data_IF_220955472373
#
_entry.id   IF_220955472373
#
_cell.length_a   1.000
_cell.length_b   1.000
_cell.length_c   1.000
_cell.angle_alpha   90.00
_cell.angle_beta   90.00
_cell.angle_gamma   90.00
#
_symmetry.space_group_name_H-M   'P 1'
#
loop_
_entity.id
_entity.type
_entity.pdbx_description
1 polymer ?
#
# COMPACT_ATOMS: atom_id res chain seq x y z
N UNK A 1 -5.71 -10.10 8.92
CA UNK A 1 -5.02 -10.62 8.74
C UNK A 1 -4.57 -12.03 8.89
N UNK A 2 -3.88 -12.36 10.09
CA UNK A 2 -3.58 -13.66 10.61
C UNK A 2 -4.43 -14.54 10.65
N UNK A 3 -5.68 -14.75 10.72
CA UNK A 3 -6.52 -15.73 10.48
C UNK A 3 -6.90 -15.98 9.34
N UNK A 4 -7.21 -15.44 8.26
CA UNK A 4 -7.58 -15.31 7.01
C UNK A 4 -6.69 -16.61 6.53
N UNK A 5 -7.05 -18.00 5.51
CA UNK A 5 -6.91 -18.71 5.30
C UNK A 5 -5.26 -18.60 4.41
N UNK A 6 -5.12 -17.81 4.21
CA UNK A 6 -3.74 -17.07 3.36
C UNK A 6 -2.98 -17.07 4.30
N UNK A 7 -2.97 -17.21 5.47
CA UNK A 7 -1.80 -16.78 6.76
C UNK A 7 -1.40 -18.06 6.54
N UNK A 8 -1.59 -18.77 6.36
CA UNK A 8 -0.99 -20.34 6.35
C UNK A 8 0.43 -20.10 5.05
N UNK A 9 0.04 -19.67 4.04
CA UNK A 9 1.02 -19.13 3.26
C UNK A 9 2.21 -17.58 3.46
N UNK A 10 1.71 -17.16 4.27
CA UNK A 10 2.58 -15.94 4.76
C UNK A 10 4.41 -16.70 5.01
N UNK A 11 4.97 -16.03 4.14
CA UNK A 11 6.32 -15.84 4.61
C UNK A 11 7.29 -14.64 5.90
N UNK A 12 7.19 -15.90 6.97
CA UNK A 12 7.82 -15.11 8.46
C UNK A 12 9.21 -15.03 8.33
N UNK A 13 9.69 -15.83 8.05
CA UNK A 13 11.48 -15.61 8.00
C UNK A 13 11.95 -15.16 6.59
N UNK A 14 12.97 -14.29 6.56
CA UNK A 14 13.05 -13.40 5.62
C UNK A 14 14.36 -14.17 5.35
N UNK A 15 14.93 -13.86 3.95
CA UNK A 15 16.05 -14.57 3.23
C UNK A 15 16.78 -13.71 2.30
N UNK A 16 18.09 -13.70 1.92
CA UNK A 16 18.80 -13.52 0.97
C UNK A 16 19.33 -13.97 -0.16
N UNK A 17 17.99 -14.01 -1.67
CA UNK A 17 18.78 -14.39 -2.62
C UNK A 17 19.43 -13.55 -3.59
N UNK A 18 20.72 -14.84 -3.98
CA UNK A 18 21.87 -14.50 -4.67
C UNK A 18 21.73 -15.24 -6.51
N UNK A 19 21.96 -14.45 -7.24
CA UNK A 19 21.78 -15.17 -8.50
C UNK A 19 23.22 -15.06 -9.24
N UNK A 20 23.86 -16.43 -9.47
CA UNK A 20 25.56 -16.57 -10.27
C UNK A 20 25.31 -16.70 -11.89
N UNK A 21 25.63 -15.89 -12.64
CA UNK A 21 25.51 -16.18 -14.06
C UNK A 21 26.32 -17.11 -14.46
N UNK A 22 25.57 -18.27 -15.39
CA UNK A 22 26.46 -19.93 -15.15
C UNK A 22 27.92 -18.86 -16.42
N UNK A 23 27.87 -18.17 -17.08
CA UNK A 23 29.16 -17.92 -18.12
C UNK A 23 29.54 -16.61 -17.16
N UNK A 24 29.38 -15.93 -15.69
CA UNK A 24 30.61 -15.15 -15.35
C UNK A 24 30.48 -15.49 -13.55
N UNK A 25 30.99 -16.61 -13.00
CA UNK A 25 30.94 -17.27 -11.57
C UNK A 25 30.86 -15.59 -10.27
N UNK A 26 31.87 -14.78 -11.00
CA UNK A 26 32.39 -13.84 -10.13
C UNK A 26 31.71 -12.18 -10.14
N UNK A 27 30.48 -12.33 -11.21
CA UNK A 27 29.11 -11.88 -10.83
C UNK A 27 28.04 -11.97 -10.37
N UNK A 28 28.22 -12.65 -8.90
CA UNK A 28 27.52 -12.71 -7.76
C UNK A 28 26.47 -11.71 -7.65
N UNK A 29 25.27 -11.52 -7.97
CA UNK A 29 24.13 -10.40 -7.62
C UNK A 29 23.08 -10.81 -6.73
N UNK A 30 22.50 -9.79 -5.73
CA UNK A 30 21.53 -10.30 -5.02
C UNK A 30 20.43 -9.85 -5.69
N UNK A 31 19.04 -11.18 -5.52
CA UNK A 31 18.21 -10.99 -6.53
C UNK A 31 17.18 -10.60 -5.65
N UNK A 32 16.20 -9.37 -5.79
CA UNK A 32 15.26 -8.40 -4.82
C UNK A 32 13.97 -9.05 -5.71
N UNK A 33 12.99 -10.06 -5.04
CA UNK A 33 11.84 -10.24 -5.66
C UNK A 33 10.42 -10.01 -5.16
N UNK A 34 10.52 -10.27 -3.81
CA UNK A 34 9.47 -9.64 -2.76
C UNK A 34 9.78 -8.98 -1.52
N UNK A 35 8.67 -8.47 -0.99
CA UNK A 35 8.80 -7.68 0.29
C UNK A 35 10.44 -8.37 1.57
N UNK A 36 10.11 -9.66 2.07
CA UNK A 36 10.33 -10.06 2.96
C UNK A 36 11.81 -10.75 1.97
N UNK A 37 12.34 -10.29 1.04
CA UNK A 37 13.84 -10.61 0.64
C UNK A 37 14.74 -9.69 0.73
N UNK A 38 14.19 -7.99 0.56
CA UNK A 38 14.57 -7.01 1.06
C UNK A 38 15.31 -6.85 2.06
N UNK A 39 16.73 -6.08 1.72
CA UNK A 39 17.41 -6.10 3.33
C UNK A 39 17.00 -4.75 3.99
N UNK A 40 16.19 -4.02 3.79
CA UNK A 40 14.90 -3.59 4.99
C UNK A 40 13.94 -4.44 5.65
N UNK A 41 13.23 -5.23 4.90
CA UNK A 41 12.50 -6.49 5.75
C UNK A 41 13.78 -7.25 6.83
N UNK A 42 14.41 -7.70 6.15
CA UNK A 42 15.55 -9.01 7.35
C UNK A 42 16.00 -7.92 7.86
N UNK A 43 16.43 -6.68 8.12
CA UNK A 43 16.82 -5.91 9.15
C UNK A 43 16.00 -5.20 10.29
N UNK A 44 14.53 -4.94 9.72
CA UNK A 44 13.62 -4.90 10.61
C UNK A 44 12.81 -6.49 11.06
N UNK A 45 12.84 -7.63 10.83
CA UNK A 45 12.63 -8.65 11.23
C UNK A 45 13.98 -8.91 12.50
N UNK A 46 15.08 -8.84 12.31
CA UNK A 46 16.17 -8.92 13.40
C UNK A 46 15.72 -7.95 14.83
N UNK A 47 15.38 -6.57 14.47
CA UNK A 47 15.27 -5.95 15.29
C UNK A 47 13.64 -6.64 16.21
N UNK A 48 12.67 -6.67 15.58
CA UNK A 48 11.73 -7.49 16.14
C UNK A 48 11.58 -8.32 16.87
N UNK A 49 12.64 -9.50 16.59
CA UNK A 49 13.15 -10.84 16.93
C UNK A 49 14.11 -10.43 18.32
N UNK A 50 14.56 -9.32 18.40
CA UNK A 50 15.61 -9.08 19.47
C UNK A 50 14.72 -7.88 20.40
N UNK A 51 13.53 -6.92 19.98
CA UNK A 51 13.03 -6.43 21.02
C UNK A 51 12.18 -7.35 22.08
N UNK A 52 12.25 -6.42 23.29
CA UNK A 52 11.17 -7.07 24.84
C UNK A 52 10.13 -7.71 24.54
N UNK A 53 10.29 -8.66 24.84
CA UNK A 53 8.55 -9.35 25.41
C UNK A 53 7.90 -7.90 25.34
N UNK A 54 6.22 -8.39 25.47
CA UNK A 54 5.29 -6.78 25.21
C UNK A 54 5.09 -6.76 27.20
N UNK A 55 5.24 -5.48 27.68
CA UNK A 55 4.88 -5.54 29.35
C UNK A 55 3.93 -6.14 29.92
N UNK A 56 2.74 -6.22 29.16
CA UNK A 56 1.10 -6.36 29.36
C UNK A 56 1.54 -8.52 29.41
N UNK A 57 2.37 -8.88 28.60
CA UNK A 57 3.08 -10.50 29.21
C UNK A 57 4.55 -10.66 28.91
N UNK A 58 5.31 -10.55 29.59
CA UNK A 58 6.12 -10.63 29.76
C UNK A 58 7.12 -12.12 29.48
N UNK A 59 6.33 -13.05 30.04
CA UNK A 59 6.54 -14.89 28.99
C UNK A 59 6.14 -14.94 27.87
N UNK A 60 5.70 -14.43 27.67
CA UNK A 60 5.02 -14.34 25.65
C UNK A 60 6.13 -15.77 25.50
N UNK A 61 5.81 -16.50 24.45
CA UNK A 61 5.82 -17.58 23.74
C UNK A 61 5.77 -17.28 21.84
N UNK A 62 5.41 -16.37 21.98
CA UNK A 62 4.60 -16.38 20.54
C UNK A 62 6.11 -15.89 19.86
N UNK A 63 6.19 -16.10 18.45
CA UNK A 63 7.09 -15.65 17.74
C UNK A 63 6.27 -14.07 17.26
N UNK A 64 7.70 -13.48 17.21
CA UNK A 64 7.83 -12.30 16.77
C UNK A 64 7.95 -11.73 15.58
N UNK A 65 6.60 -11.27 15.01
CA UNK A 65 6.75 -11.60 13.12
C UNK A 65 6.57 -10.03 12.79
N UNK A 66 7.18 -9.85 11.23
CA UNK A 66 7.16 -8.30 10.54
C UNK A 66 6.24 -8.94 9.89
N UNK A 67 5.13 -7.70 10.07
CA UNK A 67 3.92 -7.64 8.91
C UNK A 67 4.30 -6.41 7.94
N UNK A 68 3.97 -7.02 6.62
CA UNK A 68 4.79 -5.88 5.56
C UNK A 68 3.70 -5.90 5.39
N UNK A 69 2.66 -4.15 5.20
CA UNK A 69 1.29 -4.09 4.65
C UNK A 69 1.99 -2.92 3.29
N UNK A 70 1.57 -3.70 2.56
CA UNK A 70 1.67 -2.97 0.65
C UNK A 70 0.03 -1.77 0.55
N UNK A 71 0.05 -0.98 0.63
CA UNK A 71 -0.84 -0.08 0.16
C UNK A 71 -0.60 0.62 -0.69
N UNK A 72 -2.28 0.77 -1.50
CA UNK A 72 -2.26 1.09 -2.75
C UNK A 72 -3.67 1.73 -2.99
N UNK A 73 -3.72 3.23 -4.18
CA UNK A 73 -5.10 3.64 -4.01
C UNK A 73 -4.56 3.90 -5.40
N UNK A 74 -5.93 3.67 -6.53
CA UNK A 74 -6.15 3.80 -8.08
C UNK A 74 -7.51 4.53 -8.15
N UNK A 75 -7.78 5.74 -8.94
CA UNK A 75 -8.93 5.95 -9.40
C UNK A 75 -9.76 5.24 -9.94
N UNK A 76 -10.85 4.32 -10.01
CA UNK A 76 -11.87 3.44 -10.76
C UNK A 76 -13.17 3.85 -11.18
N UNK A 77 -13.04 3.86 -12.22
CA UNK A 77 -14.65 4.29 -12.87
C UNK A 77 -15.11 2.57 -13.40
N UNK A 78 -16.78 2.40 -12.15
CA UNK A 78 -17.37 1.51 -11.76
C UNK A 78 -18.54 1.09 -13.06
N UNK A 79 -18.61 1.93 -13.82
CA UNK A 79 -19.20 1.51 -15.11
C UNK A 79 -18.69 2.29 -16.48
N UNK A 80 -19.37 1.63 -17.46
CA UNK A 80 -18.52 2.14 -18.85
C UNK A 80 -20.10 2.91 -18.73
N UNK A 81 -21.61 3.11 -18.05
CA UNK A 81 -22.17 3.95 -18.06
C UNK A 81 -23.01 4.66 -17.10
N UNK A 82 -22.54 5.38 -16.52
CA UNK A 82 -22.62 5.73 -15.26
C UNK A 82 -21.70 6.55 -14.42
N UNK A 83 -22.07 7.69 -14.08
CA UNK A 83 -21.26 9.00 -13.77
C UNK A 83 -20.42 8.35 -11.81
N UNK A 84 -20.71 7.41 -11.69
CA UNK A 84 -20.16 6.68 -10.54
C UNK A 84 -18.71 6.58 -10.60
N UNK A 85 -17.72 7.23 -9.65
CA UNK A 85 -16.38 7.53 -9.61
C UNK A 85 -15.93 6.72 -8.38
N UNK A 86 -15.33 5.41 -7.95
CA UNK A 86 -14.53 5.24 -6.55
C UNK A 86 -13.15 4.89 -6.74
N UNK A 87 -12.85 5.73 -5.72
CA UNK A 87 -11.21 5.50 -5.23
C UNK A 87 -10.92 4.84 -3.99
N UNK A 88 -10.88 3.62 -4.38
CA UNK A 88 -10.84 2.66 -2.97
C UNK A 88 -9.37 2.87 -2.51
N UNK A 89 -9.12 2.33 -1.70
CA UNK A 89 -7.51 2.19 -1.10
C UNK A 89 -7.61 1.24 -0.70
N UNK A 90 -6.69 0.06 -1.29
CA UNK A 90 -6.61 -1.42 -0.69
C UNK A 90 -5.30 -1.82 -0.40
N UNK A 91 -4.97 -2.76 0.51
CA UNK A 91 -3.79 -3.29 1.47
C UNK A 91 -3.69 -4.90 0.64
N UNK A 92 -2.36 -5.28 0.49
CA UNK A 92 -1.50 -6.68 0.56
C UNK A 92 -1.13 -6.86 1.67
N UNK A 93 -0.76 -8.10 2.02
CA UNK A 93 0.15 -8.41 2.95
C UNK A 93 1.52 -8.89 2.11
N UNK A 94 2.46 -8.24 2.00
CA UNK A 94 3.64 -8.28 1.28
C UNK A 94 4.17 -9.57 1.97
N UNK A 95 3.82 -10.02 3.02
CA UNK A 95 4.49 -11.74 3.46
C UNK A 95 4.01 -12.76 3.05
N UNK A 96 3.27 -12.80 1.65
CA UNK A 96 2.46 -13.14 0.51
C UNK A 96 3.71 -12.70 -0.86
N UNK A 97 3.64 -14.36 -1.60
CA UNK A 97 4.13 -14.18 -2.42
C UNK A 97 3.26 -13.42 -3.71
N UNK A 98 4.19 -12.48 -5.01
CA UNK A 98 3.27 -11.73 -5.78
C UNK A 98 2.32 -13.03 -6.57
N UNK A 99 2.83 -13.94 -6.83
CA UNK A 99 2.27 -15.11 -7.46
C UNK A 99 1.09 -15.13 -6.94
N UNK A 100 0.37 -15.44 -5.19
CA UNK A 100 -0.62 -15.51 -4.78
C UNK A 100 -1.43 -14.24 -4.39
N UNK A 101 -0.86 -13.20 -4.26
CA UNK A 101 -1.58 -11.98 -4.47
C UNK A 101 -1.86 -11.43 -5.67
N UNK A 102 -1.56 -11.82 -6.96
CA UNK A 102 -1.88 -11.83 -8.48
C UNK A 102 -3.57 -12.74 -8.38
N UNK A 103 -3.56 -13.67 -7.66
CA UNK A 103 -4.67 -14.59 -8.01
C UNK A 103 -5.89 -13.79 -7.36
N UNK A 104 -6.98 -13.48 -8.39
CA UNK A 104 -8.24 -13.01 -8.28
C UNK A 104 -9.18 -13.56 -7.52
N UNK A 105 -9.06 -15.20 -7.40
CA UNK A 105 -9.87 -15.85 -6.88
C UNK A 105 -9.53 -15.79 -5.09
N UNK A 106 -8.52 -15.96 -4.58
CA UNK A 106 -7.83 -16.20 -3.61
C UNK A 106 -8.13 -15.01 -2.67
N UNK A 107 -8.55 -13.84 -2.80
CA UNK A 107 -9.37 -12.54 -1.66
C UNK A 107 -7.90 -12.42 -1.05
N UNK A 108 -6.61 -11.75 -1.64
CA UNK A 108 -5.57 -11.45 -1.33
C UNK A 108 -5.42 -9.68 -0.92
N UNK A 109 -6.30 -9.55 -1.64
CA UNK A 109 -6.86 -7.43 -1.85
C UNK A 109 -7.67 -7.38 -0.46
N UNK A 110 -7.55 -6.10 0.17
CA UNK A 110 -7.79 -5.80 1.47
C UNK A 110 -8.76 -4.67 1.05
N UNK A 111 -9.75 -4.29 0.88
CA UNK A 111 -10.55 -2.86 1.12
C UNK A 111 -10.56 -2.40 2.27
N UNK A 112 -9.76 -1.14 2.40
CA UNK A 112 -9.32 -0.60 3.89
C UNK A 112 -10.21 0.87 3.92
N UNK A 113 -10.68 1.32 2.42
CA UNK A 113 -10.81 2.92 2.63
C UNK A 113 -11.75 2.90 1.24
N UNK A 114 -12.56 4.07 1.58
CA UNK A 114 -12.83 4.89 -0.16
C UNK A 114 -12.47 5.97 -0.29
N UNK A 115 -11.34 6.96 -0.52
CA UNK A 115 -11.52 8.51 -0.96
C UNK A 115 -12.88 8.99 -1.48
N UNK A 116 -13.49 10.19 -1.07
CA UNK A 116 -14.18 10.89 -1.25
C UNK A 116 -14.31 11.48 -2.47
N UNK A 117 -15.35 11.71 -3.73
CA UNK A 117 -14.88 12.50 -4.60
C UNK A 117 -14.68 14.22 -4.25
N UNK A 118 -14.02 14.89 -5.08
CA UNK A 118 -14.64 16.74 -4.46
C UNK A 118 -15.96 16.77 -4.57
N UNK A 119 -16.00 17.48 -3.95
CA UNK A 119 -17.73 18.34 -4.14
C UNK A 119 -17.80 19.12 -5.50
N UNK A 120 -19.54 18.76 -6.28
CA UNK A 120 -19.65 19.10 -7.21
C UNK A 120 -19.91 20.97 -7.46
N UNK A 121 -19.79 21.27 -6.04
CA UNK A 121 -20.18 22.73 -6.35
C UNK A 121 -18.57 23.52 -6.28
N UNK A 122 -17.71 22.44 -5.82
CA UNK A 122 -16.23 23.31 -5.55
C UNK A 122 -15.89 24.09 -6.84
N UNK A 123 -16.41 23.58 -8.11
CA UNK A 123 -15.84 24.48 -9.32
C UNK A 123 -16.56 25.85 -9.56
N UNK A 124 -17.85 25.71 -8.63
CA UNK A 124 -18.84 26.95 -9.10
C UNK A 124 -18.07 28.02 -7.94
N UNK A 125 -17.58 27.42 -6.51
CA UNK A 125 -17.54 28.34 -5.69
C UNK A 125 -15.78 29.04 -6.43
N UNK A 126 -14.94 28.17 -6.48
CA UNK A 126 -13.90 28.85 -7.22
C UNK A 126 -14.07 29.50 -8.02
N UNK A 127 -14.99 29.49 -9.17
CA UNK A 127 -15.49 30.38 -10.20
C UNK A 127 -15.73 31.57 -9.43
N UNK A 128 -16.43 32.22 -8.43
CA UNK A 128 -16.68 33.22 -7.73
C UNK A 128 -15.75 34.15 -7.31
N UNK A 129 -14.53 33.29 -6.70
CA UNK A 129 -13.34 33.99 -6.62
C UNK A 129 -12.35 34.37 -8.22
N UNK A 130 -12.14 34.01 -8.56
CA UNK A 130 -11.01 34.11 -9.99
C UNK A 130 -12.09 34.08 -11.33
N UNK A 131 -12.00 35.40 -11.99
CA UNK A 131 -12.90 35.65 -12.91
C UNK A 131 -12.06 34.98 -14.35
N UNK A 132 -10.61 34.80 -14.13
CA UNK A 132 -9.84 33.79 -14.82
C UNK A 132 -10.27 32.43 -15.22
N UNK A 133 -10.95 32.10 -13.93
CA UNK A 133 -11.68 30.80 -14.29
C UNK A 133 -12.12 30.10 -15.69
N UNK A 134 -12.20 30.78 -16.51
CA UNK A 134 -12.61 29.93 -17.81
C UNK A 134 -11.79 29.42 -18.67
N UNK A 135 -10.70 29.74 -18.47
CA UNK A 135 -9.33 29.45 -18.77
C UNK A 135 -9.31 27.35 -19.24
N UNK A 136 -9.82 26.58 -19.66
CA UNK A 136 -10.03 24.94 -19.15
C UNK A 136 -8.84 24.72 -18.58
N UNK A 137 -7.48 24.95 -19.11
CA UNK A 137 -5.86 24.44 -18.32
C UNK A 137 -6.22 24.35 -17.14
N UNK A 138 -6.34 25.48 -16.57
CA UNK A 138 -5.69 26.30 -15.42
C UNK A 138 -6.98 25.89 -14.13
N UNK A 139 -8.24 25.39 -14.91
CA UNK A 139 -9.29 24.78 -14.07
C UNK A 139 -8.66 23.44 -13.78
N UNK A 140 -8.11 22.68 -15.11
CA UNK A 140 -7.82 21.13 -14.60
C UNK A 140 -6.59 20.99 -13.77
N UNK A 141 -5.88 22.16 -13.83
CA UNK A 141 -4.51 22.24 -13.32
C UNK A 141 -4.63 22.01 -11.79
N UNK A 142 -5.67 22.92 -11.15
CA UNK A 142 -6.08 23.53 -9.76
C UNK A 142 -6.75 22.18 -9.00
N UNK A 143 -7.81 21.76 -10.19
CA UNK A 143 -8.75 20.48 -9.85
C UNK A 143 -7.72 19.32 -9.40
N UNK A 144 -6.57 19.08 -10.75
CA UNK A 144 -5.82 18.13 -10.32
C UNK A 144 -4.83 18.51 -9.22
N UNK A 145 -4.35 19.48 -8.68
CA UNK A 145 -3.82 19.71 -6.95
C UNK A 145 -4.88 19.23 -6.25
N UNK A 146 -5.92 20.19 -5.67
CA UNK A 146 -6.80 19.70 -5.12
C UNK A 146 -7.22 18.33 -4.77
N UNK A 147 -7.12 17.18 -6.11
CA UNK A 147 -7.15 15.72 -5.62
C UNK A 147 -6.21 15.56 -5.31
N UNK A 148 -4.94 15.86 -5.34
CA UNK A 148 -3.90 15.80 -4.99
C UNK A 148 -3.83 15.29 -3.00
N UNK A 149 -4.11 16.73 -2.91
CA UNK A 149 -4.13 17.12 -1.64
C UNK A 149 -5.31 16.20 -0.59
N UNK A 150 -6.18 16.63 -1.45
CA UNK A 150 -7.30 15.39 -0.86
C UNK A 150 -7.01 13.56 -0.22
N UNK A 151 -6.17 13.16 -1.39
CA UNK A 151 -5.25 11.81 -1.32
C UNK A 151 -4.40 12.16 -0.02
N UNK A 152 -3.48 12.89 -0.13
CA UNK A 152 -2.28 13.60 0.87
C UNK A 152 -3.53 13.29 2.32
N UNK A 153 -4.44 14.57 2.42
CA UNK A 153 -4.63 14.39 3.74
C UNK A 153 -5.81 13.21 4.12
N UNK A 154 -5.98 12.01 3.33
CA UNK A 154 -6.85 10.77 3.57
C UNK A 154 -5.68 9.82 4.16
N UNK A 155 -4.61 9.79 3.60
CA UNK A 155 -3.54 9.17 3.72
C UNK A 155 -2.99 9.95 5.35
N UNK A 156 -2.97 10.63 5.41
CA UNK A 156 -3.08 11.46 6.53
C UNK A 156 -3.52 10.88 8.12
N UNK A 157 -4.82 10.94 7.39
CA UNK A 157 -6.13 10.76 8.22
C UNK A 157 -5.42 8.88 8.83
N UNK A 158 -5.28 8.20 7.91
CA UNK A 158 -5.22 6.81 7.88
C UNK A 158 -3.91 6.25 8.59
N UNK A 159 -3.15 7.20 8.04
CA UNK A 159 -1.70 6.81 8.78
C UNK A 159 -1.47 7.24 10.09
N UNK A 160 -1.51 8.72 10.48
CA UNK A 160 -1.52 9.21 11.33
C UNK A 160 -1.79 8.62 13.16
N UNK A 161 -1.06 8.23 13.97
CA UNK A 161 -1.16 8.09 15.23
C UNK A 161 -2.64 7.99 15.66
N UNK A 162 -3.76 7.27 16.07
CA UNK A 162 -4.72 7.14 17.16
C UNK A 162 -3.69 7.34 18.62
#
# INVERSE_FOLDING_TARGET
>A
AFAHPLAADFHFSPYKLYHTPPNSPDKTEQVYCEVYDSDVFIKEHDQVQRAPNPPDNPDCKREKVVAAMMMWSDSTHLANFGTAKLWPIYMFMGNLSKYIRSLPNLDACQHVAYIPSLLDSLQDDISKFNSKWMKPTQCRDLLTHCRRELMHAIWKILLDDC
#
